data_IF_249219281031
#
_entry.id   IF_249219281031
#
_cell.length_a   1.000
_cell.length_b   1.000
_cell.length_c   1.000
_cell.angle_alpha   90.00
_cell.angle_beta   90.00
_cell.angle_gamma   90.00
#
_symmetry.space_group_name_H-M   'P 1'
#
loop_
_entity.id
_entity.type
_entity.pdbx_description
1 polymer ?
#
# COMPACT_ATOMS: atom_id res chain seq x y z
N UNK A 1 -14.86 58.21 -11.79
CA UNK A 1 -13.16 57.31 -12.12
C UNK A 1 -13.55 55.84 -11.24
N UNK A 2 -13.68 54.91 -11.62
CA UNK A 2 -13.63 53.67 -11.19
C UNK A 2 -13.77 53.14 -9.87
N UNK A 3 -15.17 52.19 -10.29
CA UNK A 3 -15.23 50.52 -9.30
C UNK A 3 -14.48 49.73 -8.88
N UNK A 4 -14.22 49.80 -7.18
CA UNK A 4 -13.48 48.93 -7.01
C UNK A 4 -14.29 47.85 -6.64
N UNK A 5 -14.68 46.55 -7.13
CA UNK A 5 -15.62 45.18 -6.66
C UNK A 5 -14.73 44.59 -5.79
N UNK A 6 -15.06 44.38 -3.90
CA UNK A 6 -13.96 43.21 -3.88
C UNK A 6 -14.60 42.13 -3.81
N UNK A 7 -14.07 41.13 -5.37
CA UNK A 7 -14.49 39.89 -5.10
C UNK A 7 -13.75 39.53 -3.60
N UNK A 8 -14.21 38.95 -2.84
CA UNK A 8 -14.06 37.44 -2.49
C UNK A 8 -14.09 36.54 -2.75
N UNK A 9 -13.32 35.93 -3.29
CA UNK A 9 -12.71 35.12 -3.81
C UNK A 9 -12.36 33.81 -2.56
N UNK A 10 -13.52 33.73 -1.48
CA UNK A 10 -13.66 33.02 -0.62
C UNK A 10 -13.92 31.44 -1.35
N UNK A 11 -12.63 30.61 -2.00
CA UNK A 11 -13.25 29.37 -2.97
C UNK A 11 -12.38 28.39 -4.04
N UNK A 12 -10.93 28.23 -3.56
CA UNK A 12 -10.33 27.84 -4.67
C UNK A 12 -9.08 26.62 -3.50
N UNK A 13 -9.08 26.65 -2.40
CA UNK A 13 -8.39 26.08 -1.48
C UNK A 13 -8.72 24.58 -1.12
N UNK A 14 -10.02 23.69 -1.66
CA UNK A 14 -10.86 22.98 -1.59
C UNK A 14 -10.11 22.14 -2.68
N UNK A 15 -9.13 22.01 -3.69
CA UNK A 15 -8.65 21.41 -4.43
C UNK A 15 -7.51 20.62 -4.11
N UNK A 16 -7.07 21.50 -3.95
CA UNK A 16 -5.75 21.43 -2.97
C UNK A 16 -5.46 20.38 -1.74
N UNK A 17 -6.20 20.38 -0.86
CA UNK A 17 -6.68 20.04 0.48
C UNK A 17 -6.45 18.21 -0.05
N UNK A 18 -7.26 17.79 -1.17
CA UNK A 18 -8.27 16.47 -1.53
C UNK A 18 -7.18 15.12 -1.56
N UNK A 19 -5.95 15.38 -2.28
CA UNK A 19 -4.78 14.51 -2.90
C UNK A 19 -3.76 13.97 -1.52
N UNK A 20 -3.38 14.88 -1.20
CA UNK A 20 -2.59 14.32 0.43
C UNK A 20 -3.68 12.95 1.38
N UNK A 21 -4.59 13.40 1.52
CA UNK A 21 -5.63 12.58 2.21
C UNK A 21 -5.98 11.11 1.08
N UNK A 22 -5.90 11.62 0.31
CA UNK A 22 -6.40 10.17 -0.97
C UNK A 22 -4.95 8.86 -0.98
N UNK A 23 -3.85 10.06 -1.13
CA UNK A 23 -2.39 9.43 -0.67
C UNK A 23 -2.43 8.12 0.68
N UNK A 24 -3.05 9.18 1.42
CA UNK A 24 -2.64 7.90 2.92
C UNK A 24 -4.00 7.42 2.73
N UNK A 25 -5.29 7.55 2.37
CA UNK A 25 -6.14 6.66 2.53
C UNK A 25 -5.22 5.08 1.58
N UNK A 26 -5.05 5.31 0.23
CA UNK A 26 -4.45 4.00 -0.43
C UNK A 26 -3.03 3.70 0.22
N UNK A 27 -1.85 4.73 0.75
CA UNK A 27 -1.23 3.86 1.51
C UNK A 27 -1.75 2.94 2.98
N UNK A 28 -2.90 3.95 3.70
CA UNK A 28 -3.31 2.84 4.54
C UNK A 28 -3.95 1.14 4.13
N UNK A 29 -4.54 1.49 2.99
CA UNK A 29 -5.06 0.20 2.32
C UNK A 29 -4.22 -0.60 2.03
N UNK A 30 -2.92 -0.23 1.98
CA UNK A 30 -1.85 -1.08 1.34
C UNK A 30 -1.34 -1.91 2.49
N UNK A 31 -1.21 -0.94 3.60
CA UNK A 31 -0.68 -1.68 5.31
C UNK A 31 -1.94 -2.72 5.57
N UNK A 32 -2.85 -2.21 5.31
CA UNK A 32 -3.94 -2.78 5.63
C UNK A 32 -3.70 -4.26 4.88
N UNK A 33 -4.12 -4.47 3.67
CA UNK A 33 -3.65 -5.52 2.45
C UNK A 33 -2.30 -6.59 3.12
N UNK A 34 -1.49 -5.51 3.32
CA UNK A 34 0.29 -6.40 3.86
C UNK A 34 -0.49 -6.98 5.29
N UNK A 35 -0.93 -6.25 6.07
CA UNK A 35 -1.38 -6.90 7.57
C UNK A 35 -2.13 -8.28 7.42
N UNK A 36 -3.26 -7.96 5.98
CA UNK A 36 -4.16 -9.52 6.10
C UNK A 36 -3.32 -10.37 5.84
N UNK A 37 -2.63 -10.49 4.70
CA UNK A 37 -1.01 -11.17 4.16
C UNK A 37 -0.47 -11.80 5.36
N UNK A 38 -0.06 -11.10 5.97
CA UNK A 38 0.97 -11.44 6.88
C UNK A 38 0.08 -12.36 8.09
N UNK A 39 -0.90 -12.09 8.41
CA UNK A 39 -1.79 -12.67 9.08
C UNK A 39 -2.28 -14.17 8.79
N UNK A 40 -2.19 -14.27 7.29
CA UNK A 40 -2.88 -15.34 6.13
C UNK A 40 -1.68 -16.38 6.41
N UNK A 41 -0.25 -15.92 6.74
CA UNK A 41 1.07 -16.61 6.41
C UNK A 41 1.37 -17.03 7.93
N UNK A 42 1.35 -16.32 8.94
CA UNK A 42 1.36 -16.42 10.09
C UNK A 42 0.39 -17.77 10.84
N UNK A 43 -0.52 -17.30 10.52
CA UNK A 43 -1.88 -18.50 10.89
C UNK A 43 -1.62 -20.11 10.26
N UNK A 44 -1.09 -19.70 9.26
CA UNK A 44 -1.37 -20.87 7.94
C UNK A 44 -0.08 -22.07 8.87
N UNK A 45 -1.02 -23.28 8.56
CA UNK A 45 -0.26 -24.97 9.21
C UNK A 45 0.40 -25.35 8.03
N UNK A 46 1.05 -25.00 7.20
CA UNK A 46 1.45 -25.80 5.82
C UNK A 46 0.73 -26.66 5.26
N UNK A 47 -0.98 -26.18 5.14
CA UNK A 47 -0.98 -27.18 4.68
C UNK A 47 -1.97 -26.65 2.86
N UNK A 48 -2.32 -27.81 2.02
CA UNK A 48 -2.24 -26.73 0.57
C UNK A 48 -3.45 -25.69 0.13
N UNK A 49 -4.15 -26.09 0.98
CA UNK A 49 -5.33 -25.37 1.09
C UNK A 49 -5.23 -24.38 1.37
N UNK A 50 -4.94 -23.94 2.54
CA UNK A 50 -4.20 -22.89 3.30
C UNK A 50 -3.31 -22.12 2.24
N UNK A 51 -2.93 -22.12 1.42
CA UNK A 51 -2.16 -21.31 0.02
C UNK A 51 -3.08 -20.51 -0.63
N UNK A 52 -4.23 -20.79 -0.69
CA UNK A 52 -4.95 -20.38 -1.32
C UNK A 52 -5.77 -18.85 -1.00
N UNK A 53 -5.60 -18.72 0.15
CA UNK A 53 -5.67 -17.12 0.79
C UNK A 53 -4.42 -16.24 0.55
N UNK A 54 -3.03 -17.16 1.02
CA UNK A 54 -1.86 -16.35 0.85
C UNK A 54 -1.63 -15.47 -0.79
N UNK A 55 -2.00 -16.66 -1.55
CA UNK A 55 -2.00 -16.41 -3.23
C UNK A 55 -2.91 -15.23 -3.31
N UNK A 56 -4.23 -15.13 -3.15
CA UNK A 56 -5.23 -14.18 -2.90
C UNK A 56 -4.76 -12.81 -2.17
N UNK A 57 -4.49 -13.02 -1.03
CA UNK A 57 -4.07 -11.80 -0.15
C UNK A 57 -2.61 -10.90 -0.95
N UNK A 58 -1.64 -11.77 -1.46
CA UNK A 58 -0.88 -11.21 -2.48
C UNK A 58 -1.02 -10.57 -3.63
N UNK A 59 -1.87 -11.49 -4.54
CA UNK A 59 -2.83 -10.46 -5.47
C UNK A 59 -3.65 -9.57 -5.05
N UNK A 60 -4.41 -9.08 -3.83
CA UNK A 60 -5.17 -8.12 -3.46
C UNK A 60 -4.02 -7.07 -3.06
N UNK A 61 -2.97 -7.41 -2.36
CA UNK A 61 -1.96 -6.67 -2.37
C UNK A 61 -1.48 -5.86 -3.44
N UNK A 62 -0.72 -6.32 -4.20
CA UNK A 62 -0.51 -6.26 -5.78
C UNK A 62 -1.21 -4.96 -6.40
N UNK A 63 -2.87 -5.72 -6.45
CA UNK A 63 -3.72 -4.38 -6.95
C UNK A 63 -3.90 -3.35 -5.94
N UNK A 64 -3.69 -3.27 -4.67
CA UNK A 64 -3.90 -1.96 -4.05
C UNK A 64 -2.52 -1.14 -4.06
N UNK A 65 -1.36 -1.89 -4.75
CA UNK A 65 0.16 -0.99 -4.94
C UNK A 65 -0.20 -0.22 -5.60
N UNK A 66 -0.75 -0.95 -7.25
CA UNK A 66 -0.89 -0.01 -8.50
C UNK A 66 -2.08 0.86 -8.34
N UNK A 67 -3.21 0.90 -7.42
CA UNK A 67 -4.31 1.60 -7.37
C UNK A 67 -3.75 2.51 -6.57
N UNK A 68 -2.54 2.82 -5.44
CA UNK A 68 -1.97 3.73 -4.98
C UNK A 68 -0.99 4.42 -5.42
N UNK A 69 -0.47 3.61 -6.48
CA UNK A 69 0.04 4.33 -7.55
C UNK A 69 -0.36 5.38 -8.13
N UNK A 70 -1.48 5.06 -8.67
CA UNK A 70 -2.05 5.85 -9.68
C UNK A 70 -2.74 7.34 -8.98
N UNK A 71 -2.89 6.60 -7.55
CA UNK A 71 -3.65 7.89 -7.13
C UNK A 71 -2.28 8.78 -7.15
N UNK A 72 -1.24 8.31 -6.33
CA UNK A 72 0.12 9.15 -6.51
C UNK A 72 0.34 10.02 -7.53
N UNK A 73 0.47 9.38 -8.92
CA UNK A 73 0.95 9.85 -10.14
C UNK A 73 -0.10 11.33 -10.83
N UNK A 74 -1.33 11.09 -10.14
CA UNK A 74 -2.90 11.47 -10.31
C UNK A 74 -2.92 12.85 -9.66
N UNK A 75 -2.14 12.98 -8.56
CA UNK A 75 -1.87 13.68 -7.06
C UNK A 75 -1.51 15.05 -7.26
N UNK A 76 -1.59 15.98 -7.22
CA UNK A 76 -1.06 17.83 -7.52
C UNK A 76 -0.14 17.62 -6.16
N UNK A 77 0.85 18.91 -6.24
CA UNK A 77 2.67 18.64 -5.52
C UNK A 77 1.74 18.92 -4.15
N UNK A 78 2.30 18.13 -3.16
CA UNK A 78 1.81 17.86 -1.85
C UNK A 78 1.84 19.29 -1.19
N UNK A 79 1.51 19.79 -0.44
CA UNK A 79 1.71 20.53 0.45
C UNK A 79 2.36 19.69 1.77
N UNK A 80 2.62 20.56 3.15
CA UNK A 80 4.13 20.61 3.89
C UNK A 80 2.63 19.93 4.94
N UNK A 81 1.95 19.86 5.44
CA UNK A 81 1.12 19.32 6.04
C UNK A 81 0.89 17.72 5.24
N UNK A 82 0.23 17.66 4.18
CA UNK A 82 0.01 16.51 3.30
C UNK A 82 1.39 15.52 3.28
N UNK A 83 2.59 15.98 3.33
CA UNK A 83 4.08 15.47 2.97
C UNK A 83 4.16 14.83 4.22
N UNK A 84 4.05 15.06 5.34
CA UNK A 84 4.08 15.06 6.49
C UNK A 84 3.03 13.64 6.91
N UNK A 85 1.83 14.02 6.38
CA UNK A 85 0.69 12.79 6.59
C UNK A 85 0.98 11.16 6.05
N UNK A 86 1.52 11.49 4.25
CA UNK A 86 1.97 10.84 3.66
C UNK A 86 3.21 9.66 4.26
N UNK A 87 4.62 10.49 4.78
CA UNK A 87 5.91 9.97 5.27
C UNK A 87 5.37 9.38 6.77
N UNK A 88 3.89 9.50 7.64
CA UNK A 88 3.85 8.51 8.61
C UNK A 88 3.43 7.74 8.36
N UNK A 89 2.42 7.68 7.44
CA UNK A 89 1.73 6.51 6.57
C UNK A 89 2.95 5.76 5.65
N UNK A 90 3.83 6.11 5.13
CA UNK A 90 4.56 5.54 4.85
C UNK A 90 6.07 4.51 5.95
N UNK A 91 6.17 5.06 6.60
CA UNK A 91 6.96 4.66 7.77
C UNK A 91 5.52 3.24 8.22
N UNK A 92 4.61 3.21 8.63
CA UNK A 92 3.76 2.43 9.16
C UNK A 92 3.81 1.22 7.94
N UNK A 93 3.76 1.50 6.77
CA UNK A 93 3.60 0.41 5.89
C UNK A 93 5.18 -0.14 6.06
N UNK A 94 5.77 0.52 5.82
CA UNK A 94 7.42 -0.14 5.90
C UNK A 94 7.61 -0.89 7.33
N UNK A 95 6.97 -0.47 8.03
CA UNK A 95 7.20 -1.94 9.30
C UNK A 95 6.26 -2.98 9.29
N UNK A 96 5.41 -2.68 8.35
CA UNK A 96 4.27 -3.92 8.48
C UNK A 96 4.76 -4.56 7.36
N UNK A 97 5.40 -4.20 6.25
CA UNK A 97 6.09 -4.78 5.22
C UNK A 97 7.32 -5.68 5.55
N UNK A 98 8.16 -5.11 6.72
CA UNK A 98 9.45 -6.09 7.01
C UNK A 98 8.87 -7.28 8.30
N UNK A 99 7.68 -6.68 8.44
CA UNK A 99 6.99 -7.68 9.43
C UNK A 99 6.78 -9.04 8.70
N UNK A 100 6.08 -8.57 7.48
CA UNK A 100 5.22 -9.31 6.31
C UNK A 100 6.32 -10.66 5.57
N UNK A 101 7.52 -9.76 5.68
CA UNK A 101 8.79 -10.65 4.72
C UNK A 101 9.08 -11.22 5.58
N UNK A 102 9.91 -10.84 7.00
CA UNK A 102 10.06 -11.64 8.47
C UNK A 102 9.29 -12.92 8.54
N UNK A 103 7.95 -13.13 8.58
CA UNK A 103 7.13 -14.09 8.34
C UNK A 103 6.87 -14.92 7.74
N UNK A 104 7.00 -14.61 5.69
CA UNK A 104 7.00 -15.43 4.55
C UNK A 104 8.43 -16.00 5.00
N UNK A 105 9.83 -15.20 5.27
CA UNK A 105 11.10 -16.07 5.65
C UNK A 105 10.46 -17.95 6.79
N UNK A 106 10.10 -16.66 7.96
CA UNK A 106 9.59 -18.07 8.52
C UNK A 106 8.98 -19.27 8.10
N UNK A 107 7.98 -18.72 7.71
CA UNK A 107 7.15 -19.71 6.80
C UNK A 107 7.72 -20.74 5.74
N UNK A 108 9.27 -20.30 5.57
CA UNK A 108 9.64 -20.59 3.53
C UNK A 108 9.97 -22.43 3.93
N UNK A 109 10.24 -22.95 4.88
CA UNK A 109 10.04 -24.51 5.14
C UNK A 109 8.72 -25.27 4.61
N UNK A 110 7.95 -24.37 5.01
CA UNK A 110 6.16 -24.81 4.69
C UNK A 110 5.81 -24.83 3.34
N UNK A 111 6.31 -23.61 2.68
CA UNK A 111 6.52 -23.76 1.34
C UNK A 111 6.92 -24.47 0.42
N UNK A 112 8.57 -25.19 0.88
CA UNK A 112 9.11 -25.65 0.15
C UNK A 112 8.81 -27.07 0.16
N UNK A 113 8.50 -27.42 1.39
CA UNK A 113 7.39 -28.94 1.23
C UNK A 113 6.03 -28.99 0.04
N UNK A 114 5.80 -27.89 0.06
CA UNK A 114 4.76 -28.11 -0.76
C UNK A 114 5.57 -27.40 -2.22
N UNK A 115 6.77 -27.38 -2.29
CA UNK A 115 7.09 -27.07 -4.10
C UNK A 115 6.67 -25.81 -4.19
N UNK A 116 6.29 -24.44 -3.35
CA UNK A 116 4.99 -23.42 -3.43
C UNK A 116 6.60 -22.37 -4.09
N UNK A 117 7.61 -22.30 -3.47
CA UNK A 117 8.75 -21.36 -3.16
C UNK A 117 8.67 -20.94 -4.62
N UNK A 118 9.03 -21.06 -5.16
CA UNK A 118 8.70 -20.10 -6.84
C UNK A 118 7.82 -19.61 -6.61
N UNK A 119 6.39 -19.87 -6.78
CA UNK A 119 5.27 -18.69 -6.77
C UNK A 119 5.13 -17.60 -5.53
N UNK A 120 5.85 -18.09 -4.47
CA UNK A 120 5.77 -17.05 -3.70
C UNK A 120 6.88 -16.20 -3.77
N UNK A 121 7.85 -16.86 -4.62
CA UNK A 121 8.90 -15.76 -4.94
C UNK A 121 8.76 -14.20 -5.93
N UNK A 122 7.67 -15.23 -6.96
CA UNK A 122 7.27 -14.40 -8.29
C UNK A 122 6.37 -13.30 -7.53
N UNK A 123 5.62 -13.58 -6.45
CA UNK A 123 4.44 -13.01 -5.99
C UNK A 123 5.42 -11.32 -5.48
N UNK A 124 6.52 -11.98 -4.86
CA UNK A 124 7.23 -10.98 -4.06
C UNK A 124 8.02 -9.90 -4.70
N UNK A 125 8.53 -10.75 -5.92
CA UNK A 125 8.97 -9.49 -7.21
C UNK A 125 8.28 -8.74 -7.91
N UNK A 126 6.77 -8.97 -7.80
CA UNK A 126 5.55 -8.40 -8.32
C UNK A 126 5.23 -7.17 -7.63
N UNK A 127 5.05 -7.51 -6.40
CA UNK A 127 4.75 -6.28 -5.76
C UNK A 127 6.02 -5.55 -4.84
N UNK A 128 6.76 -5.76 -5.25
CA UNK A 128 8.59 -5.28 -4.94
C UNK A 128 8.71 -4.15 -6.21
N UNK A 129 8.65 -4.66 -7.24
CA UNK A 129 8.30 -4.01 -8.03
C UNK A 129 7.79 -2.65 -8.26
N UNK A 130 6.07 -3.10 -8.17
CA UNK A 130 5.03 -2.44 -8.29
C UNK A 130 5.04 -0.83 -7.28
N UNK A 131 6.32 -1.44 -5.92
CA UNK A 131 6.71 -0.70 -5.04
C UNK A 131 7.31 0.26 -5.38
N UNK A 132 8.57 0.53 -6.31
CA UNK A 132 9.22 1.35 -6.61
C UNK A 132 8.91 2.10 -7.85
N UNK A 133 8.15 3.14 -7.57
CA UNK A 133 7.69 4.54 -8.13
C UNK A 133 8.89 5.34 -8.44
#
# INVERSE_FOLDING_TARGET
MMLYRVIVAAGLFLTALADGPAIVSALEKITGDTKSLNDDVSSWNGGLLGTIPIVAGSTTLLASIHEGQKTAEASEPLTLLDAIGVAVATQALAKEVNTTISTIVTAKPKFDHLLLSPVILINLGLEKKAGRV
#
